data_IF_219456718751
#
_entry.id   IF_219456718751
#
_cell.length_a   1.000
_cell.length_b   1.000
_cell.length_c   1.000
_cell.angle_alpha   90.00
_cell.angle_beta   90.00
_cell.angle_gamma   90.00
#
_symmetry.space_group_name_H-M   'P 1'
#
loop_
_entity.id
_entity.type
_entity.pdbx_description
1 polymer ?
#
# COMPACT_ATOMS: atom_id res chain seq x y z
N UNK A 1 5.82 -7.35 0.10
CA UNK A 1 5.58 -7.67 -1.50
C UNK A 1 5.63 -5.84 -1.69
N UNK A 2 5.20 -4.99 -1.57
CA UNK A 2 5.83 -3.63 -2.15
C UNK A 2 6.88 -2.95 -2.49
N UNK A 3 7.63 -3.23 -1.87
CA UNK A 3 9.16 -2.83 -2.41
C UNK A 3 9.93 -3.29 -3.41
N UNK A 4 9.10 -4.78 -3.59
CA UNK A 4 9.54 -5.16 -4.60
C UNK A 4 8.96 -4.91 -6.16
N UNK A 5 7.60 -3.90 -6.11
CA UNK A 5 6.95 -3.67 -6.92
C UNK A 5 7.79 -2.10 -7.44
N UNK A 6 8.15 -1.41 -5.98
CA UNK A 6 8.44 -0.01 -6.28
C UNK A 6 9.83 0.04 -7.31
N UNK A 7 10.63 -1.18 -7.31
CA UNK A 7 12.08 -1.19 -7.86
C UNK A 7 11.94 -1.71 -9.17
N UNK A 8 10.85 -2.21 -9.07
CA UNK A 8 10.57 -3.22 -10.80
C UNK A 8 9.71 -2.20 -11.69
N UNK A 9 9.33 -0.90 -11.03
CA UNK A 9 8.34 0.22 -12.00
C UNK A 9 9.58 0.78 -11.88
N UNK A 10 10.21 1.46 -11.40
CA UNK A 10 11.45 2.36 -11.51
C UNK A 10 12.52 1.21 -12.94
N UNK A 11 12.63 0.71 -12.71
CA UNK A 11 13.43 -0.15 -13.90
C UNK A 11 12.98 0.07 -15.12
N UNK A 12 11.49 -0.35 -14.96
CA UNK A 12 10.45 -0.59 -16.25
C UNK A 12 10.29 0.99 -17.02
N UNK A 13 10.28 1.87 -16.21
CA UNK A 13 10.35 3.65 -16.71
C UNK A 13 11.96 3.58 -17.70
N UNK A 14 12.79 3.15 -17.04
CA UNK A 14 14.02 3.63 -16.98
C UNK A 14 14.25 2.56 -18.80
N UNK A 15 13.67 1.82 -18.76
CA UNK A 15 13.72 0.35 -20.34
C UNK A 15 13.12 0.95 -21.38
N UNK A 16 11.92 2.43 -21.05
CA UNK A 16 10.95 3.02 -22.50
C UNK A 16 11.62 4.21 -22.86
N UNK A 17 12.18 3.95 -24.23
CA UNK A 17 12.99 4.92 -25.23
C UNK A 17 12.23 6.33 -25.24
N UNK A 18 12.89 7.20 -24.98
CA UNK A 18 12.29 8.77 -25.38
C UNK A 18 11.27 8.83 -26.02
N UNK A 19 11.32 8.04 -27.39
CA UNK A 19 10.17 8.84 -28.26
C UNK A 19 8.74 8.21 -27.61
N UNK A 20 8.78 7.19 -26.91
CA UNK A 20 7.59 6.39 -26.91
C UNK A 20 7.39 7.52 -25.28
N UNK A 21 7.99 8.00 -24.63
CA UNK A 21 7.51 8.77 -23.39
C UNK A 21 7.26 9.99 -23.40
N UNK A 22 7.62 10.82 -24.91
CA UNK A 22 7.16 12.09 -24.89
C UNK A 22 5.29 12.01 -26.20
N UNK A 23 5.12 10.46 -26.52
CA UNK A 23 3.93 10.12 -26.91
C UNK A 23 2.62 10.12 -26.32
N UNK A 24 3.09 9.96 -25.26
CA UNK A 24 1.86 9.24 -24.21
C UNK A 24 2.00 10.52 -22.96
N UNK A 25 1.54 10.87 -23.22
CA UNK A 25 0.98 11.97 -21.81
C UNK A 25 0.43 11.30 -20.44
N UNK A 26 -0.43 10.33 -20.81
CA UNK A 26 -0.68 9.23 -19.43
C UNK A 26 0.24 8.52 -19.29
N UNK A 27 1.58 8.15 -19.96
CA UNK A 27 2.61 7.17 -19.30
C UNK A 27 3.09 8.55 -18.38
N UNK A 28 3.45 9.75 -18.29
CA UNK A 28 3.85 10.84 -17.35
C UNK A 28 3.09 10.94 -16.49
N UNK A 29 2.21 10.95 -16.58
CA UNK A 29 0.95 10.92 -15.41
C UNK A 29 0.93 9.72 -14.73
N UNK A 30 1.44 8.64 -14.98
CA UNK A 30 1.18 7.52 -14.33
C UNK A 30 2.99 7.61 -13.39
N UNK A 31 4.00 8.01 -14.09
CA UNK A 31 5.29 8.22 -13.72
C UNK A 31 5.16 9.31 -12.37
N UNK A 32 4.40 10.05 -12.44
CA UNK A 32 4.14 11.36 -11.18
C UNK A 32 3.50 10.78 -10.07
N UNK A 33 2.61 9.92 -10.73
CA UNK A 33 1.89 9.24 -9.28
C UNK A 33 2.84 8.16 -9.17
N UNK A 34 3.64 7.32 -9.71
CA UNK A 34 4.35 6.39 -8.69
C UNK A 34 5.84 7.13 -8.24
N UNK A 35 6.12 8.78 -8.69
CA UNK A 35 7.14 8.85 -8.07
C UNK A 35 6.37 9.62 -6.96
N UNK A 36 5.72 9.96 -6.52
CA UNK A 36 4.52 10.28 -5.52
C UNK A 36 4.53 9.57 -4.34
N UNK A 37 3.86 8.08 -4.67
CA UNK A 37 4.03 6.83 -4.35
C UNK A 37 5.52 6.71 -3.49
N UNK A 38 6.31 7.17 -4.53
CA UNK A 38 7.99 6.70 -3.56
C UNK A 38 8.06 7.65 -2.70
N UNK A 39 7.69 8.78 -2.78
CA UNK A 39 7.98 10.23 -1.97
C UNK A 39 6.88 10.02 -0.95
N UNK A 40 6.28 9.28 -0.60
CA UNK A 40 5.06 9.19 0.45
C UNK A 40 4.35 10.32 0.29
N UNK A 41 4.49 10.99 -0.27
CA UNK A 41 3.54 12.24 -0.84
C UNK A 41 2.10 11.86 -0.93
N UNK A 42 1.67 11.94 -0.10
CA UNK A 42 -0.09 11.86 -0.38
C UNK A 42 -0.94 12.89 -1.20
N UNK A 43 -0.56 14.32 -0.47
CA UNK A 43 -1.41 15.03 -1.58
C UNK A 43 -1.34 15.07 -2.73
N UNK A 44 0.14 14.34 -3.68
CA UNK A 44 0.13 14.74 -4.35
C UNK A 44 -0.30 13.30 -5.13
N UNK A 45 -0.16 12.40 -4.87
CA UNK A 45 -0.89 11.25 -4.88
C UNK A 45 -2.64 11.48 -5.26
N UNK A 46 -3.18 12.06 -4.30
CA UNK A 46 -4.65 12.06 -4.12
C UNK A 46 -4.84 13.36 -5.63
N UNK A 47 -3.92 14.07 -5.52
CA UNK A 47 -3.89 15.48 -6.85
C UNK A 47 -3.99 14.57 -8.04
N UNK A 48 -3.18 13.47 -8.10
CA UNK A 48 -2.85 12.58 -9.50
C UNK A 48 -3.67 11.81 -10.40
N UNK A 49 -4.14 11.36 -8.73
CA UNK A 49 -5.37 10.78 -9.16
C UNK A 49 -6.74 10.92 -9.58
N UNK A 50 -7.41 12.34 -9.07
CA UNK A 50 -8.08 13.26 -9.70
C UNK A 50 -8.14 13.32 -11.53
N UNK A 51 -6.98 13.07 -11.80
CA UNK A 51 -6.48 13.40 -13.53
C UNK A 51 -7.63 12.20 -14.46
N UNK A 52 -8.40 12.96 -15.36
CA UNK A 52 -9.09 12.09 -16.38
C UNK A 52 -8.48 10.65 -16.67
N UNK A 53 -8.55 9.45 -15.79
CA UNK A 53 -7.43 8.48 -17.23
C UNK A 53 -8.35 7.38 -18.09
N UNK A 54 -7.78 7.16 -18.79
CA UNK A 54 -8.44 6.19 -19.75
C UNK A 54 -9.06 4.97 -18.87
N UNK A 55 -10.44 4.34 -19.59
CA UNK A 55 -11.28 3.89 -19.33
C UNK A 55 -10.36 2.35 -19.03
N UNK A 56 -9.24 1.72 -19.30
CA UNK A 56 -8.61 0.84 -19.52
C UNK A 56 -7.57 1.18 -17.82
N UNK A 57 -7.46 2.17 -17.83
CA UNK A 57 -6.13 2.34 -16.49
C UNK A 57 -7.13 2.49 -15.32
N UNK A 58 -8.03 3.25 -15.18
CA UNK A 58 -9.06 3.26 -14.34
C UNK A 58 -9.11 2.54 -13.51
N UNK A 59 -9.67 1.20 -13.74
CA UNK A 59 -9.76 0.23 -12.93
C UNK A 59 -8.71 -0.10 -11.55
N UNK A 60 -7.37 0.28 -12.55
CA UNK A 60 -6.02 0.13 -11.90
C UNK A 60 -6.14 0.63 -11.45
N UNK A 61 -6.01 2.14 -11.13
CA UNK A 61 -5.78 3.02 -10.12
C UNK A 61 -6.89 3.39 -9.01
N UNK A 62 -7.80 2.45 -9.12
CA UNK A 62 -8.98 2.36 -8.38
C UNK A 62 -7.97 1.42 -7.03
N UNK A 63 -7.56 0.18 -8.05
CA UNK A 63 -7.39 -0.76 -6.74
C UNK A 63 -5.43 -0.12 -6.25
N UNK A 64 -4.73 0.72 -7.08
CA UNK A 64 -4.11 1.45 -6.65
C UNK A 64 -3.91 2.15 -5.03
N UNK A 65 -5.02 2.73 -5.40
CA UNK A 65 -5.46 3.79 -4.12
C UNK A 65 -6.05 2.70 -2.84
N UNK A 66 -6.98 1.64 -3.27
CA UNK A 66 -7.25 0.82 -2.00
C UNK A 66 -6.05 0.67 -1.35
N UNK A 67 -5.30 -0.32 -2.21
CA UNK A 67 -3.71 -0.93 -1.72
C UNK A 67 -3.16 0.42 -0.67
N UNK A 68 -2.92 1.59 -1.00
CA UNK A 68 -2.65 2.60 -0.57
C UNK A 68 -3.14 2.88 0.90
N UNK A 69 -4.44 3.13 0.52
CA UNK A 69 -5.39 3.27 1.88
C UNK A 69 -5.21 2.01 2.75
N UNK A 70 -5.49 0.85 2.69
CA UNK A 70 -5.36 -0.67 3.63
C UNK A 70 -3.46 -0.51 4.17
N UNK A 71 -2.70 -0.20 3.28
CA UNK A 71 -1.45 -0.10 3.54
C UNK A 71 -1.33 0.97 5.05
N UNK A 72 -1.61 2.47 4.60
CA UNK A 72 -1.77 3.21 5.85
C UNK A 72 -2.62 3.33 6.45
N UNK A 73 -3.35 2.23 6.76
CA UNK A 73 -4.40 1.87 7.92
C UNK A 73 -3.92 0.74 8.65
N UNK A 74 -2.72 0.42 7.70
CA UNK A 74 -1.69 -1.13 8.67
C UNK A 74 -0.48 -0.22 9.47
N UNK A 75 0.17 0.56 8.76
CA UNK A 75 1.39 1.18 9.47
C UNK A 75 0.57 2.26 10.99
N UNK A 76 -0.48 2.55 10.12
CA UNK A 76 -0.87 3.64 11.31
C UNK A 76 -1.55 2.78 12.42
N UNK A 77 -1.56 1.61 12.41
CA UNK A 77 -2.02 0.90 13.54
C UNK A 77 -1.03 -0.01 14.41
N UNK A 78 0.15 0.21 13.61
CA UNK A 78 1.29 -0.55 13.74
C UNK A 78 2.35 0.48 14.64
N UNK A 79 2.44 1.59 14.11
CA UNK A 79 3.34 2.86 14.59
C UNK A 79 2.64 4.11 15.45
N UNK A 80 1.69 4.46 15.37
CA UNK A 80 1.29 5.05 16.43
C UNK A 80 0.06 4.44 17.49
N UNK A 81 -0.04 4.94 18.80
CA UNK A 81 -1.23 4.39 19.90
C UNK A 81 -1.99 5.61 20.05
N UNK A 82 -1.87 7.20 19.22
CA UNK A 82 -2.69 7.86 19.49
C UNK A 82 -2.19 8.44 18.15
N UNK A 83 -3.16 8.95 17.53
CA UNK A 83 -3.22 9.88 16.29
C UNK A 83 -4.21 10.87 15.94
N UNK A 84 -3.74 11.92 15.85
CA UNK A 84 -5.09 12.99 15.23
C UNK A 84 -5.75 12.91 14.59
N UNK A 85 -7.21 13.30 14.40
CA UNK A 85 -8.23 12.97 13.35
C UNK A 85 -8.06 13.77 11.96
N UNK A 86 -7.14 15.03 11.93
CA UNK A 86 -6.84 16.12 10.98
C UNK A 86 -5.41 15.24 10.47
N UNK A 87 -4.75 14.83 11.05
CA UNK A 87 -3.46 14.04 10.56
C UNK A 87 -4.10 12.27 9.83
N UNK A 88 -5.08 12.21 10.43
CA UNK A 88 -5.77 10.76 9.57
C UNK A 88 -6.34 11.32 8.54
N UNK A 89 -6.86 12.68 8.25
CA UNK A 89 -7.60 12.83 7.09
C UNK A 89 -6.37 13.32 6.31
N UNK A 90 -5.51 13.70 6.19
CA UNK A 90 -4.39 13.96 5.31
C UNK A 90 -3.79 12.64 4.83
N UNK A 91 -3.68 11.56 5.56
CA UNK A 91 -3.23 10.53 5.43
C UNK A 91 -3.99 9.76 4.61
N UNK A 92 -5.21 9.65 4.66
CA UNK A 92 -6.39 9.14 3.75
C UNK A 92 -6.98 10.03 2.54
N UNK A 93 -6.91 10.74 2.82
CA UNK A 93 -7.28 11.87 1.59
C UNK A 93 -8.94 12.31 1.31
N UNK A 94 -9.58 11.61 2.90
CA UNK A 94 -10.74 11.77 3.24
C UNK A 94 -11.47 12.58 3.69
N UNK A 95 -12.73 13.23 3.22
CA UNK A 95 -13.50 14.02 4.21
C UNK A 95 -13.71 14.03 6.32
N UNK A 96 -13.55 14.57 6.68
CA UNK A 96 -13.55 14.37 8.31
C UNK A 96 -15.03 13.93 8.90
N UNK A 97 -16.17 13.80 7.79
CA UNK A 97 -17.01 12.40 7.87
C UNK A 97 -17.20 11.38 7.71
N UNK A 98 -16.06 11.06 6.82
CA UNK A 98 -16.42 9.42 6.57
C UNK A 98 -15.15 8.79 6.99
N UNK A 99 -14.14 9.64 8.19
CA UNK A 99 -13.09 8.89 9.46
C UNK A 99 -14.14 8.14 10.21
N UNK A 100 -15.08 8.68 10.78
CA UNK A 100 -15.98 7.93 11.72
C UNK A 100 -15.95 6.61 11.20
N UNK A 101 -16.74 6.21 10.11
CA UNK A 101 -17.40 5.08 9.27
C UNK A 101 -16.18 4.61 8.96
N UNK A 102 -14.62 4.93 8.83
CA UNK A 102 -13.66 4.31 8.34
C UNK A 102 -12.84 3.57 10.04
N UNK A 103 -13.04 4.09 10.98
CA UNK A 103 -12.34 3.91 12.37
C UNK A 103 -13.47 2.86 12.97
N UNK A 104 -14.88 3.06 12.61
CA UNK A 104 -15.59 1.97 13.43
C UNK A 104 -15.21 0.60 12.25
N UNK A 105 -15.36 0.67 11.21
CA UNK A 105 -14.92 -0.45 9.99
C UNK A 105 -13.85 -1.18 10.44
N UNK A 106 -13.06 -0.61 10.99
CA UNK A 106 -10.87 -0.88 11.29
C UNK A 106 -11.49 -1.44 12.91
N UNK A 107 -12.58 -1.09 13.39
CA UNK A 107 -12.02 -1.42 14.45
C UNK A 107 -11.41 -0.60 15.47
N UNK A 108 -11.24 0.39 15.23
CA UNK A 108 -10.46 1.64 15.94
C UNK A 108 -11.21 2.28 17.13
N UNK A 109 -10.82 3.18 18.20
CA UNK A 109 -11.44 3.61 18.92
C UNK A 109 -11.15 5.42 18.95
N UNK A 110 -12.38 6.10 18.77
CA UNK A 110 -12.04 7.42 18.96
C UNK A 110 -12.61 8.11 20.04
N UNK A 111 -11.71 8.93 20.77
CA UNK A 111 -11.58 9.89 21.56
C UNK A 111 -11.94 11.40 20.98
N UNK A 112 -13.22 11.77 20.93
CA UNK A 112 -13.04 13.63 20.46
C UNK A 112 -12.13 13.47 19.33
N UNK A 113 -11.12 14.22 19.73
CA UNK A 113 -10.28 14.82 18.47
C UNK A 113 -8.98 14.08 18.08
N UNK A 114 -8.36 12.67 19.04
CA UNK A 114 -7.62 11.61 18.89
C UNK A 114 -8.55 10.44 18.37
N UNK A 115 -8.21 9.49 17.86
CA UNK A 115 -8.10 8.75 17.07
C UNK A 115 -7.07 7.41 18.18
N UNK A 116 -7.59 6.00 17.95
CA UNK A 116 -6.60 5.48 18.96
C UNK A 116 -6.49 4.14 18.30
N UNK A 117 -5.90 3.74 16.99
CA UNK A 117 -5.73 2.49 15.92
C UNK A 117 -5.30 1.45 17.03
N UNK A 118 -5.75 -0.12 16.78
CA UNK A 118 -5.31 -0.96 16.98
C UNK A 118 -4.59 -1.61 15.60
N UNK A 119 -3.35 -2.13 16.22
CA UNK A 119 -2.91 -3.34 14.60
C UNK A 119 -4.08 -3.96 14.30
N UNK A 120 -3.60 -3.76 12.66
CA UNK A 120 -4.94 -4.86 12.26
C UNK A 120 -3.85 -6.15 12.07
N UNK A 121 -4.08 -6.98 12.44
CA UNK A 121 -3.50 -8.62 12.80
C UNK A 121 -3.52 -9.06 11.27
N UNK A 122 -2.59 -8.89 10.40
CA UNK A 122 -2.64 -10.08 9.27
C UNK A 122 -2.06 -10.85 10.33
N UNK A 123 -2.46 -12.02 9.30
CA UNK A 123 -1.81 -13.58 9.35
C UNK A 123 -0.97 -13.52 8.76
N UNK A 124 1.08 -13.15 9.14
CA UNK A 124 2.18 -13.56 8.53
C UNK A 124 1.94 -14.59 7.81
N UNK A 125 1.10 -15.52 6.57
CA UNK A 125 2.22 -16.27 6.16
C UNK A 125 3.26 -16.30 5.77
N UNK A 126 4.00 -16.59 7.16
CA UNK A 126 5.58 -16.62 7.27
C UNK A 126 6.18 -17.81 5.96
N UNK A 127 6.18 -18.02 4.98
CA UNK A 127 6.96 -18.85 4.09
C UNK A 127 8.31 -19.19 4.66
N UNK A 128 8.91 -18.88 5.64
CA UNK A 128 10.08 -19.60 5.92
C UNK A 128 9.02 -20.61 7.03
N UNK A 129 8.48 -20.47 7.88
CA UNK A 129 8.01 -21.11 8.62
C UNK A 129 7.90 -22.39 7.65
N UNK A 130 7.15 -22.56 6.31
CA UNK A 130 7.01 -23.56 5.92
C UNK A 130 8.00 -24.16 4.88
N UNK A 131 9.14 -23.63 4.85
CA UNK A 131 10.51 -24.07 4.40
C UNK A 131 11.17 -25.02 5.55
N UNK A 132 11.24 -24.65 6.86
CA UNK A 132 11.66 -24.69 8.05
C UNK A 132 10.80 -26.60 8.74
N UNK A 133 9.74 -26.32 8.00
CA UNK A 133 9.15 -27.29 8.10
C UNK A 133 9.59 -28.60 6.81
N UNK A 134 9.68 -28.56 5.76
CA UNK A 134 10.30 -29.57 4.92
C UNK A 134 11.83 -29.68 5.20
N UNK A 135 12.72 -28.99 6.15
CA UNK A 135 13.99 -29.28 6.26
C UNK A 135 13.74 -30.83 7.10
N UNK A 136 13.29 -30.16 8.22
CA UNK A 136 12.47 -31.15 9.75
C UNK A 136 11.59 -32.52 9.25
N UNK A 137 11.50 -32.54 7.96
CA UNK A 137 10.46 -33.68 7.40
C UNK A 137 11.73 -34.33 6.54
N UNK A 138 12.80 -33.97 5.74
CA UNK A 138 13.82 -34.18 5.01
C UNK A 138 14.72 -34.80 6.09
N UNK A 139 15.31 -34.28 7.05
CA UNK A 139 15.68 -34.83 8.17
C UNK A 139 15.36 -36.42 8.90
N UNK A 140 13.87 -36.49 9.08
CA UNK A 140 12.83 -37.15 9.77
C UNK A 140 13.01 -38.61 8.81
N UNK A 141 12.86 -38.07 7.01
CA UNK A 141 13.04 -39.67 6.59
C UNK A 141 14.72 -39.73 5.99
N UNK A 142 15.58 -39.08 6.21
CA UNK A 142 16.85 -39.55 6.36
C UNK A 142 17.74 -40.73 7.90
N UNK A 143 16.96 -40.29 8.78
CA UNK A 143 17.10 -40.88 10.21
C UNK A 143 16.07 -42.53 9.74
N UNK A 144 15.38 -42.54 9.49
CA UNK A 144 14.66 -43.88 9.21
C UNK A 144 15.43 -44.93 7.51
N UNK A 145 16.32 -44.14 6.52
CA UNK A 145 16.65 -44.51 6.06
C UNK A 145 18.43 -45.44 6.01
N UNK A 146 18.62 -45.82 7.54
CA UNK A 146 19.90 -45.98 8.30
C UNK A 146 19.70 -46.72 9.28
#
# INVERSE_FOLDING_TARGET
MILLCRLSAKFLWKRIPLTAKSAAAELEAIWKVGKAMQRKDYDSIYSSLRHSWSPDISPLMQLVEEEIRRNILKLIGKSYSSLETEKLCKYLGCDPQNIQNIVEDNGWSIDGTFVFPKPIEEEFHDNRTQFNAFEKLTDSISFLEN
#
